data_IF_089922955565
#
_entry.id   IF_089922955565
#
_cell.length_a   1.000
_cell.length_b   1.000
_cell.length_c   1.000
_cell.angle_alpha   90.00
_cell.angle_beta   90.00
_cell.angle_gamma   90.00
#
_symmetry.space_group_name_H-M   'P 1'
#
loop_
_entity.id
_entity.type
_entity.pdbx_description
1 polymer ?
#
# COMPACT_ATOMS: atom_id res chain seq x y z
N UNK A 1 -25.93 7.09 -7.03
CA UNK A 1 -25.38 5.44 -7.11
C UNK A 1 -24.81 5.88 -8.86
N UNK A 2 -26.19 5.89 -10.03
CA UNK A 2 -26.06 5.33 -11.11
C UNK A 2 -25.48 6.37 -11.57
N UNK A 3 -25.10 7.69 -11.89
CA UNK A 3 -24.02 8.60 -12.03
C UNK A 3 -23.13 8.33 -11.68
N UNK A 4 -22.67 8.03 -10.87
CA UNK A 4 -21.20 7.70 -10.37
C UNK A 4 -20.94 6.20 -10.75
N UNK A 5 -21.64 5.71 -10.79
CA UNK A 5 -21.06 4.24 -11.78
C UNK A 5 -20.96 4.34 -13.23
N UNK A 6 -21.35 5.57 -13.92
CA UNK A 6 -21.44 6.01 -15.53
C UNK A 6 -19.96 6.49 -15.34
N UNK A 7 -19.97 7.45 -14.11
CA UNK A 7 -18.54 7.98 -14.33
C UNK A 7 -17.17 7.16 -14.37
N UNK A 8 -17.59 6.25 -13.33
CA UNK A 8 -16.38 5.27 -13.01
C UNK A 8 -16.00 4.33 -14.78
N UNK A 9 -17.61 3.99 -15.08
CA UNK A 9 -17.22 3.10 -16.51
C UNK A 9 -16.68 4.25 -17.82
N UNK A 10 -17.31 5.56 -17.54
CA UNK A 10 -16.44 6.15 -18.87
C UNK A 10 -15.12 6.39 -18.58
N UNK A 11 -14.41 6.97 -17.16
CA UNK A 11 -12.87 6.58 -17.14
C UNK A 11 -12.26 5.36 -17.09
N UNK A 12 -12.54 4.15 -16.62
CA UNK A 12 -11.96 3.37 -17.17
C UNK A 12 -11.63 3.39 -18.80
N UNK A 13 -12.61 3.38 -19.93
CA UNK A 13 -12.71 3.18 -20.80
C UNK A 13 -12.25 4.39 -21.62
N UNK A 14 -12.05 5.31 -20.93
CA UNK A 14 -11.06 6.74 -21.79
C UNK A 14 -9.27 5.82 -21.43
N UNK A 15 -9.06 5.65 -20.19
CA UNK A 15 -8.03 4.78 -20.16
C UNK A 15 -7.37 3.60 -21.00
N UNK A 16 -8.43 2.61 -21.21
CA UNK A 16 -8.49 1.66 -22.27
C UNK A 16 -8.13 2.18 -23.68
N UNK A 17 -9.02 3.10 -23.85
CA UNK A 17 -8.91 3.93 -25.48
C UNK A 17 -7.29 4.92 -25.49
N UNK A 18 -6.78 5.21 -24.48
CA UNK A 18 -5.53 5.70 -24.49
C UNK A 18 -4.66 4.86 -24.57
N UNK A 19 -4.81 4.11 -24.16
CA UNK A 19 -3.66 2.78 -24.03
C UNK A 19 -3.57 1.94 -25.62
N UNK A 20 -4.77 1.80 -26.03
CA UNK A 20 -4.90 1.87 -27.32
C UNK A 20 -4.15 2.37 -28.80
N UNK A 21 -4.23 3.50 -28.13
CA UNK A 21 -4.36 4.76 -29.25
C UNK A 21 -2.29 4.70 -28.51
N UNK A 22 -1.98 4.70 -27.90
CA UNK A 22 -0.52 5.18 -27.54
C UNK A 22 0.21 3.37 -28.41
N UNK A 23 -0.24 2.40 -28.17
CA UNK A 23 -0.17 1.19 -28.96
C UNK A 23 0.13 0.56 -30.40
N UNK A 24 -0.70 1.73 -31.28
CA UNK A 24 -1.10 1.88 -32.23
C UNK A 24 -0.10 3.27 -32.65
N UNK A 25 0.20 4.12 -32.30
CA UNK A 25 1.17 5.29 -32.65
C UNK A 25 2.21 4.63 -32.51
N UNK A 26 2.91 4.00 -30.96
CA UNK A 26 4.04 3.36 -31.20
C UNK A 26 4.72 2.77 -32.36
N UNK A 27 6.16 3.30 -32.32
CA UNK A 27 7.00 3.28 -33.75
C UNK A 27 7.39 1.82 -32.29
N UNK A 28 6.91 0.66 -32.70
CA UNK A 28 7.50 -0.53 -32.32
C UNK A 28 8.80 -0.76 -33.07
N UNK A 29 10.45 -0.75 -32.76
CA UNK A 29 11.42 -0.92 -33.39
C UNK A 29 11.53 -2.32 -33.75
N UNK A 30 12.12 -2.94 -34.52
CA UNK A 30 12.18 -4.35 -34.18
C UNK A 30 12.66 -4.82 -32.70
N UNK A 31 11.98 -5.87 -32.66
CA UNK A 31 12.36 -6.63 -31.42
C UNK A 31 13.88 -7.00 -31.13
N UNK A 32 14.90 -5.96 -30.29
CA UNK A 32 16.25 -5.88 -30.63
C UNK A 32 16.62 -6.39 -29.19
N UNK A 33 16.98 -7.70 -29.30
CA UNK A 33 17.05 -8.47 -28.10
C UNK A 33 17.89 -7.37 -26.71
N UNK A 34 19.26 -6.43 -26.96
CA UNK A 34 19.38 -5.55 -26.14
C UNK A 34 18.27 -4.66 -25.30
N UNK A 35 16.91 -4.19 -26.16
CA UNK A 35 16.09 -3.66 -25.54
C UNK A 35 14.86 -4.79 -24.59
N UNK A 36 15.24 -5.39 -24.69
CA UNK A 36 14.17 -6.58 -24.30
C UNK A 36 14.67 -7.02 -22.81
N UNK A 37 16.16 -7.07 -22.97
CA UNK A 37 17.08 -7.11 -21.70
C UNK A 37 17.30 -6.04 -20.67
N UNK A 38 17.51 -6.77 -19.18
CA UNK A 38 17.12 -5.68 -18.59
C UNK A 38 18.04 -4.59 -18.55
N UNK A 39 18.10 -3.17 -18.34
CA UNK A 39 18.84 -2.09 -18.04
C UNK A 39 20.31 -2.55 -16.94
N UNK A 40 21.15 -2.99 -17.32
CA UNK A 40 22.74 -3.49 -16.54
C UNK A 40 23.49 -2.40 -17.32
N UNK A 41 24.35 -2.02 -16.36
CA UNK A 41 25.84 -1.28 -16.54
C UNK A 41 27.02 -2.33 -17.56
N UNK A 42 26.24 -2.95 -18.46
CA UNK A 42 27.17 -4.02 -19.30
C UNK A 42 27.37 -5.28 -18.74
N UNK A 43 27.00 -5.64 -17.03
CA UNK A 43 27.41 -6.87 -16.78
C UNK A 43 26.10 -7.97 -17.36
N UNK A 44 26.31 -9.00 -17.00
CA UNK A 44 25.06 -10.24 -17.01
C UNK A 44 24.99 -10.18 -15.48
N UNK A 45 23.82 -10.61 -15.11
CA UNK A 45 23.05 -10.69 -13.74
C UNK A 45 23.81 -11.94 -13.13
N UNK A 46 24.30 -11.87 -12.33
CA UNK A 46 25.32 -12.81 -11.39
C UNK A 46 24.29 -13.26 -10.61
N UNK A 47 23.82 -14.07 -10.80
CA UNK A 47 22.71 -15.45 -9.94
C UNK A 47 21.89 -14.68 -8.73
N UNK A 48 21.05 -15.58 -8.27
CA UNK A 48 20.34 -15.70 -7.49
C UNK A 48 19.25 -14.17 -7.01
N UNK A 49 18.12 -14.49 -7.42
CA UNK A 49 17.02 -13.33 -7.09
C UNK A 49 16.36 -13.58 -5.83
N UNK A 50 17.31 -13.85 -5.01
CA UNK A 50 17.19 -14.38 -3.57
C UNK A 50 17.83 -12.90 -2.71
N UNK A 51 17.14 -12.22 -2.73
CA UNK A 51 18.13 -10.62 -2.26
C UNK A 51 17.50 -10.90 -0.67
N UNK A 52 18.45 -10.75 0.39
CA UNK A 52 18.36 -10.78 1.68
C UNK A 52 16.78 -10.09 2.11
N UNK A 53 15.42 -10.52 2.58
CA UNK A 53 14.19 -9.83 2.75
C UNK A 53 14.32 -8.92 4.40
N UNK A 54 14.22 -7.75 4.00
CA UNK A 54 14.83 -6.75 5.86
C UNK A 54 13.91 -6.81 6.45
N UNK A 55 13.88 -7.60 7.78
CA UNK A 55 12.92 -7.45 8.87
C UNK A 55 12.02 -6.28 9.00
N UNK A 56 12.86 -5.00 8.59
CA UNK A 56 12.15 -4.04 9.05
C UNK A 56 10.83 -3.53 8.21
N UNK A 57 11.24 -4.25 6.90
CA UNK A 57 9.74 -3.82 5.50
C UNK A 57 8.96 -4.93 6.40
N UNK A 58 9.29 -6.06 6.76
CA UNK A 58 8.07 -6.88 7.16
C UNK A 58 7.32 -6.52 8.50
N UNK A 59 8.16 -5.55 9.74
CA UNK A 59 7.78 -5.04 10.98
C UNK A 59 6.69 -4.10 10.48
N UNK A 60 6.89 -3.13 9.32
CA UNK A 60 6.27 -1.82 9.18
C UNK A 60 4.99 -2.47 8.52
N UNK A 61 4.96 -3.67 7.55
CA UNK A 61 3.56 -4.14 6.81
C UNK A 61 3.05 -4.93 8.15
N UNK A 62 3.33 -5.35 9.11
CA UNK A 62 2.41 -5.63 9.93
C UNK A 62 1.85 -4.69 10.87
N UNK A 63 2.43 -3.75 11.15
CA UNK A 63 1.64 -2.50 11.96
C UNK A 63 1.04 -1.75 11.33
N UNK A 64 1.30 -1.48 9.79
CA UNK A 64 0.21 -1.23 8.74
C UNK A 64 -1.10 -1.82 8.80
N UNK A 65 -0.86 -3.19 8.84
CA UNK A 65 -2.12 -3.73 8.80
C UNK A 65 -2.90 -3.58 10.01
N UNK A 66 -2.47 -3.63 11.31
CA UNK A 66 -3.05 -3.68 12.84
C UNK A 66 -3.29 -2.37 12.43
N UNK A 67 -3.03 -0.93 12.25
CA UNK A 67 -3.23 0.33 12.57
C UNK A 67 -4.84 0.39 11.20
N UNK A 68 -4.72 -0.02 10.49
CA UNK A 68 -5.46 0.16 9.43
C UNK A 68 -6.89 -0.74 9.65
N UNK A 69 -6.82 -2.31 10.34
CA UNK A 69 -7.51 -2.41 11.25
C UNK A 69 -8.29 -1.73 12.16
N UNK A 70 -7.47 -1.00 12.91
CA UNK A 70 -8.15 -0.09 13.95
C UNK A 70 -8.61 1.11 13.44
N UNK A 71 -8.57 2.04 12.71
CA UNK A 71 -9.22 3.10 11.82
C UNK A 71 -10.40 2.57 11.47
N UNK A 72 -10.65 0.92 10.71
CA UNK A 72 -11.64 0.68 10.45
C UNK A 72 -12.84 0.59 11.34
N UNK A 73 -12.53 0.11 12.47
CA UNK A 73 -13.24 0.16 13.64
C UNK A 73 -13.55 1.62 14.31
N UNK A 74 -12.57 2.26 14.15
CA UNK A 74 -12.69 3.53 14.81
C UNK A 74 -13.70 4.70 14.10
N UNK A 75 -13.53 4.67 12.63
CA UNK A 75 -14.54 5.11 11.85
C UNK A 75 -16.20 5.12 12.06
N UNK A 76 -16.65 4.01 12.26
CA UNK A 76 -18.22 4.03 13.12
C UNK A 76 -18.30 4.43 13.77
N UNK A 77 -17.36 4.94 15.16
CA UNK A 77 -17.64 5.25 16.54
C UNK A 77 -18.45 6.89 16.38
N UNK A 78 -18.40 7.78 15.93
CA UNK A 78 -18.80 8.90 15.96
C UNK A 78 -20.48 8.45 15.66
N UNK A 79 -20.96 8.07 14.79
CA UNK A 79 -22.20 7.56 14.30
C UNK A 79 -23.09 6.72 15.81
N UNK A 80 -22.06 5.94 16.11
CA UNK A 80 -22.89 5.67 17.29
C UNK A 80 -22.95 5.58 18.45
N UNK A 81 -22.13 6.37 18.79
CA UNK A 81 -21.98 7.75 20.27
C UNK A 81 -23.84 8.10 20.18
N UNK A 82 -24.87 8.22 19.21
CA UNK A 82 -26.28 8.76 19.10
C UNK A 82 -26.83 7.78 20.41
N UNK A 83 -26.23 6.41 20.62
CA UNK A 83 -26.95 5.20 21.24
C UNK A 83 -26.39 5.18 22.50
N UNK A 84 -26.03 6.34 23.00
CA UNK A 84 -25.02 6.50 24.74
C UNK A 84 -23.72 4.99 24.34
N UNK A 85 -23.46 4.19 24.02
CA UNK A 85 -22.61 3.30 23.55
C UNK A 85 -20.89 3.71 24.43
N UNK A 86 -21.50 4.32 25.46
CA UNK A 86 -20.09 4.51 26.24
C UNK A 86 -19.04 3.39 26.40
N UNK A 87 -19.65 2.18 26.82
CA UNK A 87 -18.45 1.03 27.01
C UNK A 87 -18.14 1.10 26.13
N UNK A 88 -18.50 1.49 24.59
CA UNK A 88 -17.75 0.44 23.01
C UNK A 88 -16.43 2.02 22.98
N UNK A 89 -16.99 3.14 23.40
CA UNK A 89 -16.04 4.11 23.37
C UNK A 89 -14.84 3.90 23.96
N UNK A 90 -14.94 3.55 25.44
CA UNK A 90 -14.11 3.20 26.74
C UNK A 90 -13.16 2.01 26.07
N UNK A 91 -13.77 0.84 25.75
CA UNK A 91 -12.68 -0.13 24.95
C UNK A 91 -12.22 -0.20 23.62
N UNK A 92 -12.20 0.76 22.78
CA UNK A 92 -11.36 1.12 21.69
C UNK A 92 -10.05 2.31 22.13
N UNK A 93 -10.86 2.89 23.25
CA UNK A 93 -9.93 3.99 23.49
C UNK A 93 -8.66 3.58 24.05
N UNK A 94 -8.95 2.51 24.95
CA UNK A 94 -7.93 1.66 26.14
C UNK A 94 -7.20 1.01 24.72
N UNK A 95 -8.09 0.27 23.62
CA UNK A 95 -7.12 -0.16 22.66
C UNK A 95 -6.12 0.47 22.00
N UNK A 96 -6.46 1.46 21.54
CA UNK A 96 -5.74 2.58 21.18
C UNK A 96 -4.24 2.88 21.96
N UNK A 97 -4.37 3.04 23.01
CA UNK A 97 -3.13 3.20 24.45
C UNK A 97 -2.37 1.79 24.35
N UNK A 98 -2.82 1.21 24.25
CA UNK A 98 -1.82 -0.22 24.37
C UNK A 98 -1.71 -0.19 23.12
N UNK A 99 -1.85 -0.08 21.90
CA UNK A 99 -1.12 -0.05 20.29
C UNK A 99 0.40 1.42 20.60
N UNK A 100 -0.39 2.72 20.92
CA UNK A 100 0.52 3.64 20.85
C UNK A 100 2.27 3.32 21.77
N UNK A 101 1.61 2.62 22.86
CA UNK A 101 2.19 2.49 24.05
C UNK A 101 3.46 1.09 23.13
N UNK A 102 2.86 0.09 22.38
CA UNK A 102 3.71 -0.66 21.58
C UNK A 102 4.45 -0.47 20.07
N UNK A 103 4.21 0.44 19.70
CA UNK A 103 4.50 1.42 18.27
C UNK A 103 5.81 2.60 19.26
N UNK A 104 5.49 3.16 20.22
CA UNK A 104 6.66 3.70 20.93
C UNK A 104 7.62 2.42 21.37
N UNK A 105 7.58 1.54 21.93
CA UNK A 105 8.72 0.65 22.00
C UNK A 105 9.41 -0.14 21.20
N UNK A 106 8.41 -0.54 19.91
CA UNK A 106 9.12 -0.29 18.68
C UNK A 106 10.08 0.14 17.86
N UNK A 107 9.89 1.53 18.06
CA UNK A 107 10.40 3.18 17.38
C UNK A 107 11.67 2.98 18.68
N UNK A 108 11.40 2.73 20.14
CA UNK A 108 12.73 2.92 20.74
C UNK A 108 13.79 1.58 20.55
N UNK A 109 13.52 0.60 20.04
CA UNK A 109 14.56 -0.08 19.43
C UNK A 109 14.82 0.57 18.38
N UNK A 110 14.51 1.00 17.50
CA UNK A 110 15.40 1.15 16.36
C UNK A 110 14.66 0.66 14.76
N UNK A 111 13.59 0.17 15.65
CA UNK A 111 12.68 -1.01 14.49
C UNK A 111 12.36 -0.58 13.14
N UNK A 112 11.93 1.21 13.72
CA UNK A 112 11.09 1.94 12.23
C UNK A 112 12.48 2.80 11.84
N UNK A 113 13.50 2.78 11.94
CA UNK A 113 14.69 4.02 11.68
C UNK A 113 15.07 3.29 10.41
N UNK A 114 16.17 3.71 9.58
CA UNK A 114 16.69 3.03 8.74
C UNK A 114 18.14 3.40 8.91
N UNK A 115 18.58 2.46 8.82
CA UNK A 115 20.23 2.35 9.02
C UNK A 115 20.47 2.84 7.72
N UNK A 116 21.42 3.61 7.57
CA UNK A 116 21.84 3.94 6.03
C UNK A 116 23.18 2.90 5.62
#
# INVERSE_FOLDING_TARGET
MKFIMLMFILLSLLMIILFMMSFIISKKATMDMEKISPFECGMNPLNNFSTPFSIQFFLIAVLFMIFDVEIALIIPLPLTLMNNLLNLFISNYMFLIILLIGLFYEWYNGALEWNK
#
